data_IF_834516283647
#
_entry.id   IF_834516283647
#
_cell.length_a   1.000
_cell.length_b   1.000
_cell.length_c   1.000
_cell.angle_alpha   90.00
_cell.angle_beta   90.00
_cell.angle_gamma   90.00
#
_symmetry.space_group_name_H-M   'P 1'
#
loop_
_entity.id
_entity.type
_entity.pdbx_description
1 polymer ?
#
# COMPACT_ATOMS: atom_id res chain seq x y z
N UNK A 1 -21.60 20.34 8.80
CA UNK A 1 -20.74 19.49 8.34
C UNK A 1 -20.35 18.10 9.44
N UNK A 2 -20.68 16.82 9.00
CA UNK A 2 -20.71 15.33 9.75
C UNK A 2 -18.81 15.62 9.64
N UNK A 3 -18.13 15.15 10.15
CA UNK A 3 -17.10 14.59 10.23
C UNK A 3 -16.93 13.18 9.10
N UNK A 4 -16.08 13.23 8.10
CA UNK A 4 -15.34 12.11 7.43
C UNK A 4 -15.44 11.09 8.57
N UNK A 5 -16.02 9.80 7.79
CA UNK A 5 -15.45 8.72 8.50
C UNK A 5 -13.82 8.72 8.06
N UNK A 6 -13.36 8.39 9.03
CA UNK A 6 -12.22 7.80 8.73
C UNK A 6 -11.45 6.60 9.33
N UNK A 7 -10.19 6.07 8.80
CA UNK A 7 -9.73 4.92 9.16
C UNK A 7 -8.62 5.08 9.52
N UNK A 8 -7.64 5.23 11.08
CA UNK A 8 -6.39 5.83 11.39
C UNK A 8 -5.25 4.88 11.97
N UNK A 9 -4.12 4.84 10.93
CA UNK A 9 -2.72 4.24 11.69
C UNK A 9 -2.26 4.64 13.22
N UNK A 10 -2.69 3.82 14.63
CA UNK A 10 -2.55 4.32 15.46
C UNK A 10 -1.20 4.79 15.45
N UNK A 11 -0.38 4.02 14.79
CA UNK A 11 1.35 4.10 15.22
C UNK A 11 2.03 3.10 13.72
N UNK A 12 3.18 3.98 13.61
CA UNK A 12 3.92 2.82 12.69
C UNK A 12 4.41 1.79 13.20
N UNK A 13 4.32 0.60 12.22
CA UNK A 13 4.41 -0.37 13.13
C UNK A 13 4.99 -1.47 11.66
N UNK A 14 6.61 -1.76 11.83
CA UNK A 14 6.68 -3.49 10.83
C UNK A 14 6.26 -4.84 11.21
N UNK A 15 5.46 -4.74 11.78
CA UNK A 15 4.89 -6.12 12.20
C UNK A 15 3.43 -5.51 11.88
N UNK A 16 2.94 -4.80 11.45
CA UNK A 16 1.55 -4.49 10.95
C UNK A 16 1.30 -4.02 9.26
N UNK A 17 2.61 -3.31 8.95
CA UNK A 17 2.72 -3.31 7.69
C UNK A 17 1.58 -3.66 6.40
N UNK A 18 1.66 -5.15 6.58
CA UNK A 18 0.90 -5.66 5.39
C UNK A 18 -0.50 -5.91 5.75
N UNK A 19 -1.15 -5.64 7.41
CA UNK A 19 -2.31 -5.68 7.82
C UNK A 19 -2.71 -4.21 7.04
N UNK A 20 -2.36 -2.82 7.67
CA UNK A 20 -2.57 -1.61 6.83
C UNK A 20 -2.53 -1.38 5.54
N UNK A 21 -1.36 -2.16 4.91
CA UNK A 21 -1.65 -2.08 3.47
C UNK A 21 -2.45 -2.74 2.70
N UNK A 22 -3.45 -3.84 3.28
CA UNK A 22 -4.72 -4.21 2.75
C UNK A 22 -5.86 -3.31 3.35
N UNK A 23 -6.16 -3.32 4.92
CA UNK A 23 -7.06 -2.29 5.00
C UNK A 23 -7.17 -1.10 4.76
N UNK A 24 -6.15 -0.33 4.39
CA UNK A 24 -5.87 0.93 3.87
C UNK A 24 -5.74 0.84 2.06
N UNK A 25 -5.87 -0.15 1.55
CA UNK A 25 -6.19 -0.48 0.17
C UNK A 25 -6.93 0.53 -0.95
N UNK A 26 -6.02 1.24 -1.69
CA UNK A 26 -6.87 2.18 -3.01
C UNK A 26 -7.36 1.47 -4.19
N UNK A 27 -8.33 1.57 -4.63
CA UNK A 27 -8.77 0.92 -6.04
C UNK A 27 -9.84 1.75 -6.64
N UNK A 28 -10.04 2.19 -8.01
CA UNK A 28 -11.27 2.10 -8.35
C UNK A 28 -12.08 1.26 -9.28
N UNK A 29 -12.25 0.13 -9.50
CA UNK A 29 -12.28 -0.81 -9.72
C UNK A 29 -11.89 -1.66 -10.95
N UNK A 30 -10.80 -0.83 -11.95
CA UNK A 30 -10.19 -0.91 -12.85
C UNK A 30 -8.44 -1.11 -12.72
N UNK A 31 -7.72 -0.44 -11.24
CA UNK A 31 -7.24 -0.60 -11.03
C UNK A 31 -6.61 -0.38 -9.57
N UNK A 32 -6.12 -1.19 -8.98
CA UNK A 32 -5.93 -1.15 -7.07
C UNK A 32 -4.73 -1.51 -6.49
N UNK A 33 -4.13 -0.64 -6.12
CA UNK A 33 -2.75 -0.73 -4.88
C UNK A 33 -2.93 -1.16 -3.44
N UNK A 34 -2.32 -1.66 -3.09
CA UNK A 34 -2.00 -2.18 -1.79
C UNK A 34 -1.10 -0.94 -0.85
N UNK A 35 -1.98 -0.20 0.12
CA UNK A 35 -1.58 0.71 0.68
C UNK A 35 0.22 0.37 1.55
N UNK A 36 0.70 -0.32 0.89
CA UNK A 36 2.38 -0.33 1.10
C UNK A 36 3.05 1.47 1.64
N UNK A 37 3.78 1.42 2.14
CA UNK A 37 4.93 2.36 2.33
C UNK A 37 5.58 2.63 1.27
N UNK A 38 5.95 3.92 0.63
CA UNK A 38 7.07 4.60 -0.37
C UNK A 38 8.56 3.96 -0.40
N UNK A 39 8.65 4.22 1.55
CA UNK A 39 9.84 3.50 1.54
C UNK A 39 9.85 1.90 1.66
N UNK A 40 11.29 1.53 1.33
CA UNK A 40 11.63 -0.22 1.61
C UNK A 40 11.47 -0.70 2.81
N UNK A 41 10.76 -1.45 3.29
CA UNK A 41 10.75 -2.31 4.99
C UNK A 41 10.63 -3.85 4.60
N UNK A 42 11.63 -4.30 5.65
CA UNK A 42 12.23 -5.89 5.08
C UNK A 42 10.64 -6.80 4.73
N UNK A 43 9.51 -6.64 5.91
CA UNK A 43 8.33 -7.20 5.53
C UNK A 43 7.74 -7.14 4.61
N UNK A 44 7.48 -5.64 4.20
CA UNK A 44 6.52 -5.26 2.78
C UNK A 44 5.94 -6.12 2.17
N UNK A 45 4.86 -5.97 1.82
CA UNK A 45 4.56 -6.60 0.52
C UNK A 45 3.62 -5.78 -0.38
N UNK A 46 4.31 -5.53 -1.57
CA UNK A 46 4.08 -4.39 -2.00
C UNK A 46 2.72 -5.02 -3.57
N UNK A 47 1.90 -3.78 -4.11
CA UNK A 47 0.85 -5.03 -4.79
C UNK A 47 0.02 -3.85 -5.86
N UNK A 48 0.40 -3.93 -7.25
CA UNK A 48 0.16 -3.04 -8.18
C UNK A 48 -1.12 -3.97 -9.09
N UNK A 49 -2.36 -3.85 -9.43
CA UNK A 49 -3.20 -5.30 -10.02
C UNK A 49 -4.37 -3.96 -10.96
N UNK A 50 -4.07 -4.79 -11.78
CA UNK A 50 -5.16 -4.16 -13.31
C UNK A 50 -6.12 -4.96 -13.49
N UNK A 51 -7.42 -4.75 -13.10
CA UNK A 51 -8.69 -5.55 -13.63
C UNK A 51 -8.68 -6.52 -14.92
N UNK A 52 -8.58 -7.47 -15.66
CA UNK A 52 -8.61 -7.90 -16.80
C UNK A 52 -6.93 -8.25 -17.42
N UNK A 53 -6.34 -8.40 -16.35
CA UNK A 53 -5.05 -8.62 -16.33
C UNK A 53 -4.63 -10.15 -15.61
N UNK A 54 -4.69 -11.64 -16.19
CA UNK A 54 -4.55 -12.62 -15.68
C UNK A 54 -3.60 -13.30 -16.17
N UNK A 55 -2.61 -13.96 -15.08
CA UNK A 55 -2.03 -15.31 -15.73
C UNK A 55 -2.27 -16.72 -15.67
N UNK A 56 -1.86 -17.68 -16.05
CA UNK A 56 -1.38 -18.78 -15.57
C UNK A 56 -0.40 -19.27 -16.07
N UNK A 57 0.22 -19.57 -14.87
CA UNK A 57 2.08 -20.08 -14.64
C UNK A 57 2.17 -21.48 -15.13
N UNK A 58 0.63 -21.97 -15.13
CA UNK A 58 0.84 -23.37 -15.53
C UNK A 58 -0.24 -24.08 -15.91
N UNK A 59 0.05 -25.34 -16.97
CA UNK A 59 -1.41 -26.30 -17.62
C UNK A 59 -1.41 -26.66 -16.55
N UNK A 60 -3.34 -26.31 -16.12
CA UNK A 60 -3.83 -27.15 -14.66
C UNK A 60 -3.86 -25.87 -13.60
N UNK A 61 -3.26 -24.88 -14.05
CA UNK A 61 -3.40 -24.03 -12.50
C UNK A 61 -4.33 -22.77 -12.90
N UNK A 62 -4.74 -22.47 -11.94
CA UNK A 62 -5.48 -21.85 -12.03
C UNK A 62 -5.35 -19.86 -12.29
N UNK A 63 -6.22 -19.22 -13.22
CA UNK A 63 -5.80 -17.66 -13.49
C UNK A 63 -6.17 -17.12 -12.50
N UNK A 64 -4.91 -16.56 -12.00
CA UNK A 64 -4.35 -15.59 -11.12
C UNK A 64 -4.13 -13.96 -11.81
N UNK A 65 -4.74 -12.97 -10.36
CA UNK A 65 -4.30 -11.52 -10.57
C UNK A 65 -3.08 -11.36 -10.97
N UNK A 66 -2.41 -10.70 -11.73
CA UNK A 66 -1.15 -10.57 -11.77
C UNK A 66 -0.50 -9.34 -10.62
N UNK A 67 0.46 -9.46 -10.25
CA UNK A 67 1.22 -8.29 -9.67
C UNK A 67 1.89 -7.86 -10.81
N UNK A 68 1.43 -6.22 -11.02
CA UNK A 68 2.08 -6.06 -11.97
C UNK A 68 3.71 -4.67 -11.37
N UNK A 69 4.12 -3.67 -12.13
CA UNK A 69 5.39 -3.24 -11.67
C UNK A 69 5.56 -2.69 -10.58
N UNK A 70 5.72 -2.24 -9.12
CA UNK A 70 5.88 -2.00 -8.12
C UNK A 70 5.93 0.08 -8.96
N UNK A 71 4.95 0.73 -8.68
CA UNK A 71 4.91 2.59 -9.11
C UNK A 71 5.08 3.35 -7.39
N UNK A 72 5.28 2.88 -6.45
CA UNK A 72 5.23 3.57 -5.29
C UNK A 72 6.18 3.63 -4.59
N UNK A 73 7.27 2.54 -4.65
CA UNK A 73 8.70 2.64 -4.11
C UNK A 73 9.73 3.63 -4.92
N UNK A 74 10.04 4.17 -3.77
CA UNK A 74 11.33 5.26 -3.71
C UNK A 74 11.92 4.80 -2.85
N UNK A 75 13.57 5.39 -3.08
CA UNK A 75 14.41 5.64 -2.31
C UNK A 75 14.92 7.26 -1.42
N UNK A 76 14.03 7.53 -0.63
CA UNK A 76 14.12 9.20 0.10
C UNK A 76 15.37 8.81 1.01
N UNK A 77 16.24 10.03 0.69
CA UNK A 77 17.23 10.20 1.49
C UNK A 77 17.65 11.63 1.74
N UNK A 78 17.97 11.67 3.50
CA UNK A 78 17.84 13.11 3.92
C UNK A 78 19.47 13.16 4.10
N UNK A 79 20.55 14.68 3.63
CA UNK A 79 21.48 14.40 3.66
C UNK A 79 22.53 13.23 3.64
N UNK A 80 22.28 12.48 2.42
CA UNK A 80 23.03 11.23 2.30
C UNK A 80 22.44 10.21 3.20
N UNK A 81 21.44 9.89 4.00
CA UNK A 81 21.39 9.08 5.27
C UNK A 81 19.83 8.73 4.52
N UNK A 82 19.66 7.33 3.87
CA UNK A 82 18.25 6.92 4.01
C UNK A 82 17.61 6.91 4.83
N UNK A 83 16.29 7.38 4.74
CA UNK A 83 15.01 7.74 5.44
C UNK A 83 13.92 6.47 5.48
N UNK A 84 13.60 6.46 6.93
CA UNK A 84 12.63 5.44 7.69
C UNK A 84 12.00 5.85 8.52
N UNK A 85 10.64 6.11 8.54
CA UNK A 85 9.80 5.93 9.52
C UNK A 85 10.14 5.26 10.35
N UNK A 86 11.03 4.68 11.35
CA UNK A 86 11.05 3.83 12.75
C UNK A 86 11.41 4.34 13.48
N UNK A 87 12.07 6.07 13.00
CA UNK A 87 12.30 7.07 14.67
C UNK A 87 11.14 8.10 14.23
N UNK A 88 10.02 8.48 13.71
CA UNK A 88 9.75 9.34 13.58
C UNK A 88 7.93 9.19 14.13
N UNK A 89 7.21 11.09 14.03
CA UNK A 89 6.10 10.75 14.41
C UNK A 89 5.07 10.40 13.14
N UNK A 90 3.88 9.54 13.49
CA UNK A 90 3.60 9.46 12.55
C UNK A 90 1.78 9.61 12.47
N UNK A 91 1.30 9.77 11.63
CA UNK A 91 -0.03 9.62 11.46
C UNK A 91 -0.49 9.25 9.82
N UNK A 92 -1.37 8.36 9.56
CA UNK A 92 -1.85 8.23 8.53
C UNK A 92 -3.18 7.86 8.34
N UNK A 93 -4.38 8.15 7.66
CA UNK A 93 -5.66 7.69 7.56
C UNK A 93 -6.19 7.65 5.86
N UNK A 94 -6.81 6.78 6.18
CA UNK A 94 -7.53 7.07 4.81
C UNK A 94 -9.27 7.28 5.07
N UNK A 95 -9.65 8.53 4.09
CA UNK A 95 -10.82 8.57 4.36
C UNK A 95 -11.82 8.25 3.09
N UNK A 96 -12.58 7.57 3.51
CA UNK A 96 -13.77 7.00 3.09
C UNK A 96 -14.66 7.56 2.40
N UNK A 97 -14.93 9.01 2.02
CA UNK A 97 -15.44 9.79 1.54
C UNK A 97 -14.81 10.29 -0.30
N UNK A 98 -13.59 10.28 -0.03
CA UNK A 98 -12.77 10.74 -1.56
C UNK A 98 -11.97 9.63 -2.00
N UNK A 99 -11.89 8.10 -0.80
CA UNK A 99 -10.43 7.25 -1.00
C UNK A 99 -9.21 7.35 -1.08
N UNK A 100 -9.04 8.98 -0.46
CA UNK A 100 -7.55 9.42 -0.18
C UNK A 100 -7.02 8.79 0.95
N UNK A 101 -5.46 8.60 1.08
CA UNK A 101 -4.72 8.43 2.06
C UNK A 101 -3.51 9.77 2.72
N UNK A 102 -4.09 10.62 2.80
CA UNK A 102 -3.45 11.41 3.14
C UNK A 102 -2.00 11.79 4.49
#
# INVERSE_FOLDING_TARGET
MTRPVTLSEPHFSQHTLNKYASLMAQGNGYLGLRASHEEDYTRQTRGMYLAGLYHRAGKGEINELVNLPDILGMEIAINGEVFSLSREAWQRELDFASGETP
#
